data_IF_365988803987
#
_entry.id   IF_365988803987
#
_cell.length_a   1.000
_cell.length_b   1.000
_cell.length_c   1.000
_cell.angle_alpha   90.00
_cell.angle_beta   90.00
_cell.angle_gamma   90.00
#
_symmetry.space_group_name_H-M   'P 1'
#
loop_
_entity.id
_entity.type
_entity.pdbx_description
1 polymer ?
#
# COMPACT_ATOMS: atom_id res chain seq x y z
N UNK A 1 69.99 -47.80 -13.72
CA UNK A 1 68.34 -47.71 -14.56
C UNK A 1 68.96 -47.21 -15.48
N UNK A 2 68.01 -48.16 -16.72
CA UNK A 2 68.16 -48.15 -18.24
C UNK A 2 67.04 -47.13 -18.57
N UNK A 3 67.36 -46.56 -20.01
CA UNK A 3 66.28 -45.45 -20.78
C UNK A 3 65.10 -46.08 -20.46
N UNK A 4 64.45 -47.27 -20.60
CA UNK A 4 63.45 -47.61 -20.64
C UNK A 4 62.83 -47.40 -19.49
N UNK A 5 63.24 -47.62 -18.06
CA UNK A 5 63.04 -47.08 -16.89
C UNK A 5 62.14 -46.08 -16.83
N UNK A 6 63.58 -45.13 -16.96
CA UNK A 6 63.18 -43.77 -17.24
C UNK A 6 62.05 -42.85 -18.42
N UNK A 7 62.05 -44.12 -19.17
CA UNK A 7 60.84 -43.36 -19.79
C UNK A 7 59.87 -44.08 -19.77
N UNK A 8 59.11 -44.95 -18.48
CA UNK A 8 58.38 -45.39 -18.09
C UNK A 8 57.76 -44.71 -16.92
N UNK A 9 58.93 -44.50 -16.00
CA UNK A 9 58.28 -43.29 -14.94
C UNK A 9 58.34 -41.93 -15.71
N UNK A 10 58.56 -41.36 -16.45
CA UNK A 10 58.27 -40.14 -16.84
C UNK A 10 56.77 -40.21 -17.64
N UNK A 11 56.55 -41.02 -18.19
CA UNK A 11 54.92 -41.37 -18.67
C UNK A 11 54.20 -41.22 -17.37
N UNK A 12 54.50 -42.01 -16.24
CA UNK A 12 53.72 -42.46 -15.59
C UNK A 12 53.42 -40.77 -14.59
N UNK A 13 54.78 -39.99 -14.07
CA UNK A 13 54.21 -38.57 -14.48
C UNK A 13 53.28 -37.74 -14.88
N UNK A 14 53.61 -38.01 -16.30
CA UNK A 14 52.82 -37.30 -17.37
C UNK A 14 50.87 -37.34 -17.21
N UNK A 15 50.60 -39.06 -16.96
CA UNK A 15 49.46 -39.53 -16.74
C UNK A 15 48.93 -38.87 -15.38
N UNK A 16 49.92 -39.42 -14.27
CA UNK A 16 49.26 -38.76 -12.99
C UNK A 16 48.94 -37.25 -13.31
N UNK A 17 49.78 -36.34 -13.67
CA UNK A 17 49.13 -34.66 -13.71
C UNK A 17 48.19 -34.55 -14.64
N UNK A 18 47.84 -35.20 -15.83
CA UNK A 18 46.89 -34.79 -16.75
C UNK A 18 45.76 -35.52 -15.67
N UNK A 19 45.86 -36.63 -15.07
CA UNK A 19 44.63 -36.86 -14.46
C UNK A 19 44.13 -36.05 -13.05
N UNK A 20 45.38 -35.19 -12.13
CA UNK A 20 45.15 -34.38 -11.22
C UNK A 20 44.64 -33.21 -11.70
N UNK A 21 44.88 -32.67 -13.37
CA UNK A 21 44.01 -31.69 -14.00
C UNK A 21 43.27 -31.66 -14.61
N UNK A 22 42.13 -33.20 -14.63
CA UNK A 22 41.05 -33.13 -15.39
C UNK A 22 39.98 -32.82 -13.82
N UNK A 23 40.74 -33.66 -13.13
CA UNK A 23 40.10 -33.67 -11.69
C UNK A 23 39.91 -32.40 -11.42
N UNK A 24 40.83 -31.78 -11.40
CA UNK A 24 40.63 -29.99 -10.80
C UNK A 24 39.92 -29.57 -12.01
N UNK A 25 39.73 -30.19 -13.16
CA UNK A 25 39.08 -29.38 -13.88
C UNK A 25 37.52 -29.87 -13.94
N UNK A 26 37.31 -30.71 -13.86
CA UNK A 26 35.84 -31.89 -13.26
C UNK A 26 35.59 -30.36 -12.24
N UNK A 27 36.07 -30.76 -10.76
CA UNK A 27 35.33 -29.88 -9.44
C UNK A 27 35.11 -28.44 -10.06
N UNK A 28 36.19 -27.96 -10.64
CA UNK A 28 35.78 -26.79 -11.06
C UNK A 28 34.35 -26.57 -12.40
N UNK A 29 34.47 -27.56 -12.88
CA UNK A 29 33.16 -27.29 -13.80
C UNK A 29 31.71 -28.04 -13.07
N UNK A 30 32.14 -28.60 -11.96
CA UNK A 30 31.20 -29.28 -11.02
C UNK A 30 30.78 -28.87 -10.06
N UNK A 31 31.46 -27.26 -9.27
CA UNK A 31 30.98 -26.57 -8.49
C UNK A 31 29.95 -25.75 -8.37
N UNK A 32 28.73 -26.54 -7.52
CA UNK A 32 27.79 -25.97 -7.59
C UNK A 32 28.00 -24.49 -7.47
N UNK A 33 27.56 -23.66 -8.32
CA UNK A 33 27.18 -21.87 -7.76
C UNK A 33 26.89 -22.01 -6.83
N UNK A 34 27.23 -21.44 -5.08
CA UNK A 34 26.99 -21.19 -4.25
C UNK A 34 25.04 -20.67 -4.43
N UNK A 35 24.30 -21.12 -4.11
CA UNK A 35 23.11 -20.88 -3.84
C UNK A 35 22.90 -19.62 -2.94
N UNK A 36 21.93 -19.11 -4.11
CA UNK A 36 21.91 -17.51 -3.13
C UNK A 36 20.31 -17.90 -1.62
N UNK A 37 20.79 -17.45 -0.79
CA UNK A 37 20.05 -17.38 0.17
C UNK A 37 18.77 -16.90 0.07
N UNK A 38 18.73 -15.70 -0.69
CA UNK A 38 17.38 -14.40 -0.84
C UNK A 38 16.75 -14.95 -2.14
N UNK A 39 17.27 -15.91 -2.68
CA UNK A 39 16.82 -15.84 -4.33
C UNK A 39 15.16 -16.20 -4.42
N UNK A 40 14.55 -14.97 -4.86
CA UNK A 40 13.18 -14.64 -4.89
C UNK A 40 12.29 -13.83 -4.35
N UNK A 41 13.16 -13.68 -3.21
CA UNK A 41 13.21 -12.45 -2.23
C UNK A 41 13.50 -10.85 -3.17
N UNK A 42 12.96 -9.77 -2.06
CA UNK A 42 12.85 -8.67 -1.90
C UNK A 42 13.68 -7.90 -1.41
N UNK A 43 14.23 -7.01 -0.96
CA UNK A 43 14.77 -6.00 0.13
C UNK A 43 14.26 -5.05 0.63
N UNK A 44 13.23 -5.02 1.81
CA UNK A 44 12.54 -3.74 1.36
C UNK A 44 12.67 -2.99 3.16
N UNK A 45 12.65 -2.28 2.83
CA UNK A 45 12.18 -1.43 4.42
C UNK A 45 10.49 -1.33 5.13
N UNK A 46 10.76 -2.19 6.48
CA UNK A 46 9.22 -2.30 6.72
C UNK A 46 8.72 -1.40 7.92
N UNK A 47 9.91 -0.63 7.77
CA UNK A 47 9.39 0.56 8.65
C UNK A 47 10.07 0.16 9.90
N UNK A 48 10.49 -0.74 10.18
CA UNK A 48 11.31 -1.16 11.83
C UNK A 48 12.99 -0.68 11.12
N UNK A 49 13.49 -1.65 9.99
CA UNK A 49 14.39 -1.93 8.88
C UNK A 49 14.12 -2.44 7.44
N UNK A 50 15.83 -2.74 7.05
CA UNK A 50 15.88 -3.26 6.09
C UNK A 50 15.62 -4.24 6.09
N UNK A 51 14.45 -5.56 5.53
CA UNK A 51 14.35 -6.80 5.41
C UNK A 51 14.09 -7.72 4.30
N UNK A 52 14.89 -9.07 4.14
CA UNK A 52 14.32 -9.58 2.90
C UNK A 52 12.89 -10.38 3.16
N UNK A 53 11.84 -9.81 2.01
CA UNK A 53 10.35 -10.72 1.89
C UNK A 53 10.64 -11.29 0.79
N UNK A 54 9.52 -12.25 0.91
CA UNK A 54 9.17 -12.71 -0.82
C UNK A 54 8.06 -12.18 -1.11
N UNK A 55 7.89 -11.76 -2.14
CA UNK A 55 6.85 -10.98 -2.74
C UNK A 55 5.66 -11.91 -3.00
N UNK A 56 4.38 -10.74 -2.16
CA UNK A 56 3.41 -12.12 -2.51
C UNK A 56 2.89 -12.60 -4.39
N UNK A 57 2.34 -12.99 -4.53
CA UNK A 57 1.86 -13.63 -6.46
C UNK A 57 0.95 -13.07 -6.41
N UNK A 58 1.27 -12.33 -7.83
CA UNK A 58 -0.34 -11.65 -8.69
C UNK A 58 -0.71 -10.40 -7.72
N UNK A 59 0.35 -9.60 -6.95
CA UNK A 59 -0.06 -8.10 -6.24
C UNK A 59 0.77 -7.45 -7.17
N UNK A 60 0.37 -6.31 -7.57
CA UNK A 60 0.98 -5.34 -8.81
C UNK A 60 2.31 -4.72 -7.54
N UNK A 61 3.36 -4.95 -8.48
CA UNK A 61 4.33 -3.30 -8.07
C UNK A 61 4.66 -2.75 -8.20
N UNK A 62 4.75 -2.11 -7.34
CA UNK A 62 5.51 -0.41 -7.38
C UNK A 62 6.15 0.03 -8.16
N UNK A 63 5.92 0.94 -9.19
CA UNK A 63 7.42 1.29 -10.24
C UNK A 63 7.69 2.76 -9.92
N UNK A 64 6.91 3.27 -8.54
CA UNK A 64 7.53 4.79 -8.87
C UNK A 64 8.95 4.69 -8.04
N UNK A 65 9.46 5.71 -8.11
CA UNK A 65 11.10 5.93 -7.48
C UNK A 65 11.13 7.44 -6.77
N UNK A 66 12.04 7.10 -6.22
CA UNK A 66 12.26 9.32 -5.82
C UNK A 66 13.14 10.16 -7.01
N UNK A 67 13.08 9.59 -8.24
CA UNK A 67 13.19 10.43 -9.31
C UNK A 67 12.12 10.77 -10.00
N UNK A 68 10.57 9.93 -9.77
CA UNK A 68 9.53 10.12 -10.02
C UNK A 68 9.07 11.81 -9.00
N UNK A 69 9.67 12.11 -7.78
CA UNK A 69 9.06 13.14 -7.10
C UNK A 69 10.04 14.39 -6.79
N UNK A 70 9.76 15.73 -6.42
CA UNK A 70 10.20 16.60 -6.36
C UNK A 70 10.05 17.61 -4.87
N UNK A 71 10.47 18.03 -3.97
CA UNK A 71 9.95 18.50 -2.85
C UNK A 71 9.14 20.00 -3.50
N UNK A 72 8.01 20.48 -3.66
CA UNK A 72 8.08 21.78 -3.69
C UNK A 72 7.37 22.17 -2.47
N UNK A 73 8.02 23.41 -1.22
CA UNK A 73 7.20 24.11 -0.37
C UNK A 73 6.88 22.55 0.73
N UNK A 74 7.59 21.68 0.94
CA UNK A 74 7.72 21.26 2.10
C UNK A 74 6.36 19.78 1.32
N UNK A 75 6.13 19.42 0.58
CA UNK A 75 5.13 18.68 0.12
C UNK A 75 6.26 17.76 -1.55
N UNK A 76 5.63 16.45 -1.65
CA UNK A 76 6.15 16.04 -2.46
C UNK A 76 5.05 16.28 -3.72
N UNK A 77 6.14 16.25 -5.02
CA UNK A 77 5.56 16.63 -6.41
C UNK A 77 5.08 15.80 -7.54
N UNK A 78 4.96 14.84 -7.85
CA UNK A 78 4.60 13.98 -8.87
C UNK A 78 5.32 14.71 -10.45
N UNK A 79 6.46 14.29 -11.02
CA UNK A 79 7.49 15.07 -12.06
C UNK A 79 7.14 13.95 -13.00
N UNK A 80 6.67 12.26 -13.29
CA UNK A 80 6.85 11.19 -13.78
C UNK A 80 5.94 11.78 -14.52
N UNK A 81 5.84 10.68 -15.50
CA UNK A 81 5.11 10.84 -16.87
C UNK A 81 3.62 9.68 -16.88
N UNK A 82 3.59 8.63 -15.69
CA UNK A 82 3.14 7.71 -15.63
C UNK A 82 1.83 7.92 -15.33
N UNK A 83 1.48 9.11 -14.19
CA UNK A 83 0.26 9.25 -13.95
C UNK A 83 -0.23 10.50 -13.81
N UNK A 84 -1.21 11.02 -14.00
CA UNK A 84 -1.61 12.20 -13.16
C UNK A 84 -1.96 12.12 -11.96
N UNK A 85 -1.32 13.12 -10.94
CA UNK A 85 -1.58 13.10 -9.85
C UNK A 85 -2.98 14.30 -8.98
N UNK A 86 -3.24 14.19 -8.13
CA UNK A 86 -4.38 15.45 -7.46
C UNK A 86 -4.24 14.83 -5.78
N UNK A 87 -4.12 16.30 -5.12
CA UNK A 87 -3.79 16.29 -4.30
C UNK A 87 -5.01 16.59 -3.01
N UNK A 88 -5.25 15.54 -1.97
CA UNK A 88 -5.98 15.88 -0.80
C UNK A 88 -5.72 15.79 0.54
N UNK A 89 -7.03 15.65 1.22
CA UNK A 89 -6.63 15.48 2.57
C UNK A 89 -7.74 14.17 3.40
N UNK A 90 -7.39 13.85 4.35
CA UNK A 90 -8.55 12.97 5.02
C UNK A 90 -8.51 13.64 6.28
N UNK A 91 -9.91 13.48 6.66
CA UNK A 91 -10.36 14.40 8.16
C UNK A 91 -11.18 13.25 8.44
N UNK A 92 -11.52 14.14 9.96
CA UNK A 92 -12.51 13.09 11.16
C UNK A 92 -13.15 14.51 12.28
N UNK A 93 -14.01 14.14 13.04
CA UNK A 93 -13.92 14.96 14.06
C UNK A 93 -12.91 15.51 14.96
N UNK A 94 -11.77 14.78 14.79
CA UNK A 94 -10.67 15.53 15.30
C UNK A 94 -10.44 16.68 14.93
N UNK A 95 -10.93 16.95 13.19
CA UNK A 95 -10.33 18.58 12.69
C UNK A 95 -11.04 19.28 13.76
N UNK A 96 -12.56 19.06 14.26
CA UNK A 96 -13.93 20.03 14.05
C UNK A 96 -13.71 20.88 13.17
N UNK A 97 -14.54 21.81 13.42
CA UNK A 97 -15.09 23.15 12.44
C UNK A 97 -13.66 23.50 11.42
N UNK A 98 -14.32 22.92 9.85
CA UNK A 98 -13.28 23.67 8.47
C UNK A 98 -13.72 24.84 8.35
N UNK A 99 -12.73 25.89 8.09
CA UNK A 99 -13.26 26.85 7.06
C UNK A 99 -13.18 26.27 5.79
N UNK A 100 -14.12 26.25 4.71
CA UNK A 100 -14.07 25.23 3.54
C UNK A 100 -14.11 26.43 2.94
N UNK A 101 -14.15 27.90 2.73
CA UNK A 101 -14.22 28.29 1.79
C UNK A 101 -12.50 28.82 1.49
N UNK A 102 -11.81 28.71 2.90
CA UNK A 102 -9.76 28.85 3.03
C UNK A 102 -9.76 27.38 2.68
N UNK A 103 -10.19 26.44 2.73
CA UNK A 103 -9.56 25.33 2.12
C UNK A 103 -9.50 25.04 0.86
N UNK A 104 -10.58 25.71 -0.13
CA UNK A 104 -11.09 25.51 -1.50
C UNK A 104 -9.81 25.86 -2.81
N UNK A 105 -9.60 25.14 -3.67
CA UNK A 105 -8.73 25.91 -4.15
C UNK A 105 -7.39 25.54 -3.93
N UNK A 106 -7.24 25.21 -2.35
CA UNK A 106 -5.47 24.17 -1.88
C UNK A 106 -5.49 22.74 -1.88
N UNK A 107 -6.52 22.00 -2.22
CA UNK A 107 -6.72 20.50 -2.35
C UNK A 107 -7.47 20.44 -3.53
N UNK A 108 -7.80 18.91 -3.83
CA UNK A 108 -8.30 18.59 -4.98
C UNK A 108 -9.89 17.53 -4.53
N UNK A 109 -9.10 16.95 -3.56
CA UNK A 109 -10.13 16.14 -3.10
C UNK A 109 -10.12 16.02 -1.34
N UNK A 110 -11.34 15.08 -0.86
CA UNK A 110 -11.28 15.00 0.73
C UNK A 110 -11.69 13.83 0.83
N UNK A 111 -10.83 13.04 1.72
CA UNK A 111 -11.68 11.28 2.44
C UNK A 111 -12.46 11.86 4.26
N UNK A 112 -13.18 11.86 3.90
CA UNK A 112 -14.24 12.07 5.27
C UNK A 112 -14.69 11.08 6.01
N UNK A 113 -14.25 10.53 6.90
CA UNK A 113 -14.61 9.91 8.23
C UNK A 113 -16.32 10.09 8.21
N UNK A 114 -17.30 8.66 7.98
CA UNK A 114 -18.26 8.11 7.99
C UNK A 114 -18.48 8.04 9.07
N UNK A 115 -17.88 7.13 9.78
CA UNK A 115 -18.45 6.77 11.23
C UNK A 115 -17.07 5.56 11.90
N UNK A 116 -17.35 5.10 12.31
CA UNK A 116 -16.53 4.25 13.83
C UNK A 116 -17.51 2.60 14.00
N UNK A 117 -16.93 1.98 14.17
CA UNK A 117 -16.91 0.69 15.19
C UNK A 117 -16.01 0.92 16.33
N UNK A 118 -17.30 1.15 18.07
CA UNK A 118 -16.61 1.40 18.74
C UNK A 118 -15.95 0.17 19.41
N UNK A 119 -14.61 0.37 19.80
CA UNK A 119 -13.32 -0.40 19.83
C UNK A 119 -13.37 -1.54 21.08
N UNK A 120 -14.75 -1.52 22.06
CA UNK A 120 -14.70 -1.94 23.26
C UNK A 120 -16.35 -2.74 23.20
N UNK A 121 -16.79 -1.64 22.79
CA UNK A 121 -18.62 -1.93 22.65
C UNK A 121 -19.07 -2.96 21.54
N UNK A 122 -18.23 -2.32 20.47
CA UNK A 122 -18.72 -2.89 19.12
C UNK A 122 -19.72 -1.94 18.28
N UNK A 123 -20.20 -1.01 19.40
CA UNK A 123 -21.71 -0.24 18.64
C UNK A 123 -20.95 0.55 17.13
N UNK A 124 -22.06 0.66 16.17
CA UNK A 124 -21.89 1.75 15.13
C UNK A 124 -21.81 2.97 15.51
N UNK A 125 -21.08 4.32 15.51
CA UNK A 125 -21.74 5.56 15.38
C UNK A 125 -21.19 6.04 14.17
N UNK A 126 -22.26 6.97 13.95
CA UNK A 126 -21.75 8.03 13.07
C UNK A 126 -20.55 9.16 13.42
N UNK A 127 -19.35 9.76 12.39
CA UNK A 127 -18.67 10.73 12.64
C UNK A 127 -19.64 12.18 13.43
N UNK A 128 -19.55 12.87 14.25
CA UNK A 128 -20.14 13.88 14.57
C UNK A 128 -20.05 15.22 13.48
N UNK A 129 -18.74 15.77 12.98
CA UNK A 129 -18.56 16.27 11.49
C UNK A 129 -18.75 15.32 10.08
N UNK A 130 -19.24 14.41 10.14
CA UNK A 130 -19.37 13.77 8.82
C UNK A 130 -20.40 14.80 7.79
N UNK A 131 -21.81 14.98 8.36
CA UNK A 131 -22.46 15.77 7.43
C UNK A 131 -22.08 17.24 6.79
N UNK A 132 -21.66 17.91 8.23
CA UNK A 132 -21.02 19.51 8.14
C UNK A 132 -19.58 19.05 6.75
N UNK A 133 -18.88 18.34 6.93
CA UNK A 133 -17.76 18.38 6.49
C UNK A 133 -17.88 17.83 4.63
N UNK A 134 -18.90 16.61 4.77
CA UNK A 134 -19.60 16.37 3.22
C UNK A 134 -20.43 17.83 2.56
N UNK A 135 -20.83 18.16 3.17
CA UNK A 135 -21.74 19.43 2.66
C UNK A 135 -20.61 20.71 2.13
N UNK A 136 -19.66 20.88 3.72
CA UNK A 136 -18.80 22.48 3.01
C UNK A 136 -17.69 21.22 2.16
N UNK A 137 -17.37 20.43 1.98
CA UNK A 137 -16.35 20.07 0.72
C UNK A 137 -17.35 20.03 -0.83
N UNK A 138 -19.00 19.63 -0.56
CA UNK A 138 -19.64 19.33 -1.81
C UNK A 138 -19.73 20.87 -2.40
N UNK A 139 -19.59 21.92 -1.59
CA UNK A 139 -20.90 22.92 -1.93
C UNK A 139 -19.72 23.62 -2.43
N UNK A 140 -18.36 23.64 -2.53
CA UNK A 140 -16.81 24.26 -2.75
C UNK A 140 -16.70 23.44 -4.01
N UNK A 141 -17.26 21.89 -4.52
CA UNK A 141 -16.92 21.70 -5.41
C UNK A 141 -15.84 20.67 -5.55
N UNK A 142 -15.35 20.87 -4.13
CA UNK A 142 -14.04 19.39 -3.66
C UNK A 142 -14.76 18.20 -4.11
N UNK A 143 -13.75 16.76 -4.62
CA UNK A 143 -14.43 15.84 -4.63
C UNK A 143 -14.44 14.92 -3.60
N UNK A 144 -15.36 14.14 -3.04
CA UNK A 144 -15.51 13.10 -1.53
C UNK A 144 -15.50 12.26 -1.71
N UNK A 145 -14.66 11.33 -1.22
CA UNK A 145 -14.35 10.00 -0.82
C UNK A 145 -14.84 10.00 0.78
N UNK A 146 -15.40 8.37 1.61
CA UNK A 146 -15.88 8.35 2.64
C UNK A 146 -14.67 6.97 3.24
N UNK A 147 -14.44 7.24 4.57
CA UNK A 147 -13.68 5.85 4.69
C UNK A 147 -15.05 5.65 6.59
N UNK A 148 -14.85 4.03 6.64
CA UNK A 148 -15.44 4.17 7.91
C UNK A 148 -13.91 3.14 8.75
N UNK A 149 -13.90 3.97 10.09
CA UNK A 149 -13.03 3.14 10.94
C UNK A 149 -13.19 1.90 11.38
N UNK A 150 -13.06 0.69 11.12
CA UNK A 150 -13.63 -0.63 11.85
C UNK A 150 -12.91 -1.20 12.40
N UNK A 151 -13.89 -1.68 13.50
CA UNK A 151 -13.45 -2.75 14.74
C UNK A 151 -14.00 -4.07 14.54
N UNK A 152 -14.57 -4.88 12.95
CA UNK A 152 -15.10 -5.86 13.42
C UNK A 152 -14.48 -6.87 13.65
N UNK A 153 -14.62 -7.88 14.32
CA UNK A 153 -14.60 -9.25 14.99
C UNK A 153 -14.80 -10.37 13.88
N UNK A 154 -15.26 -10.07 13.09
CA UNK A 154 -15.92 -11.31 12.30
C UNK A 154 -17.03 -10.54 10.61
N UNK A 155 -16.79 -11.83 9.83
CA UNK A 155 -17.20 -11.34 8.49
C UNK A 155 -18.69 -10.10 8.94
N UNK A 156 -19.77 -10.81 9.52
CA UNK A 156 -20.85 -10.31 10.07
C UNK A 156 -20.76 -9.14 10.05
N UNK A 157 -20.40 -8.76 11.05
CA UNK A 157 -19.78 -7.35 11.85
C UNK A 157 -19.07 -6.59 10.17
N UNK A 158 -18.55 -6.74 9.51
CA UNK A 158 -18.04 -5.82 8.45
C UNK A 158 -18.81 -5.55 7.29
N UNK A 159 -19.99 -6.60 7.23
CA UNK A 159 -20.69 -6.03 6.16
C UNK A 159 -21.75 -5.49 7.04
N UNK A 160 -22.38 -5.72 8.23
CA UNK A 160 -23.44 -3.70 8.96
C UNK A 160 -22.26 -2.60 8.82
N UNK A 161 -20.81 -3.14 8.87
CA UNK A 161 -20.12 -1.50 8.87
C UNK A 161 -20.53 -1.17 7.12
N UNK A 162 -20.38 -1.76 6.34
CA UNK A 162 -20.40 -1.80 4.82
C UNK A 162 -21.90 -1.27 4.80
N UNK A 163 -22.48 -1.80 5.24
CA UNK A 163 -24.42 -1.56 5.30
C UNK A 163 -24.68 -0.09 5.85
N UNK A 164 -24.36 0.37 6.85
CA UNK A 164 -24.18 1.37 7.77
C UNK A 164 -23.85 2.38 6.54
N UNK A 165 -22.37 2.30 5.97
CA UNK A 165 -22.00 3.29 4.98
C UNK A 165 -23.21 3.75 4.11
N UNK A 166 -23.21 2.28 3.00
CA UNK A 166 -24.34 2.62 2.16
C UNK A 166 -25.41 3.22 2.24
N UNK A 167 -26.00 3.13 3.47
CA UNK A 167 -27.31 3.80 4.14
C UNK A 167 -27.01 5.32 3.80
N UNK A 168 -26.42 5.56 4.50
CA UNK A 168 -25.60 7.24 4.58
C UNK A 168 -25.10 7.89 3.26
N UNK A 169 -24.10 7.22 2.90
CA UNK A 169 -23.67 7.65 1.47
C UNK A 169 -24.32 7.97 0.06
N UNK A 170 -25.96 7.31 0.16
CA UNK A 170 -26.57 7.60 -0.66
C UNK A 170 -27.11 8.26 -1.47
N UNK A 171 -27.38 9.40 -0.76
CA UNK A 171 -27.74 10.80 -1.39
C UNK A 171 -26.94 12.05 -1.64
N UNK A 172 -25.34 11.14 -1.39
CA UNK A 172 -24.09 11.91 -1.45
C UNK A 172 -23.46 12.12 -3.08
N UNK A 173 -22.83 13.12 -3.65
CA UNK A 173 -22.39 12.68 -4.53
C UNK A 173 -20.63 12.03 -4.43
N UNK A 174 -20.68 10.82 -4.19
CA UNK A 174 -19.58 10.33 -3.94
C UNK A 174 -18.57 10.07 -5.65
N UNK A 175 -17.48 10.05 -5.48
CA UNK A 175 -16.90 10.68 -6.76
C UNK A 175 -15.12 9.55 -6.31
N UNK A 176 -15.03 9.31 -5.44
CA UNK A 176 -13.60 8.65 -5.06
C UNK A 176 -14.13 7.53 -4.19
N UNK A 177 -13.39 6.60 -3.97
CA UNK A 177 -13.72 5.41 -3.24
C UNK A 177 -14.23 5.11 -2.07
N UNK A 178 -14.62 4.43 -1.56
CA UNK A 178 -15.01 4.22 -0.14
C UNK A 178 -14.46 3.11 0.69
N UNK A 179 -13.67 3.38 1.37
CA UNK A 179 -12.33 2.57 2.04
C UNK A 179 -12.97 1.83 3.47
N UNK A 180 -12.24 0.52 3.32
CA UNK A 180 -12.64 0.10 4.74
C UNK A 180 -10.97 0.38 5.34
N UNK A 181 -11.10 1.28 6.43
CA UNK A 181 -10.14 1.56 7.34
C UNK A 181 -10.03 0.77 8.52
N UNK A 182 -8.92 -0.03 8.76
CA UNK A 182 -8.39 -0.81 10.35
C UNK A 182 -7.56 -0.75 10.44
N UNK A 183 -7.34 -0.01 11.93
CA UNK A 183 -5.93 -0.16 12.41
C UNK A 183 -5.77 -0.55 13.81
N UNK A 184 -4.51 -0.71 14.14
CA UNK A 184 -4.59 -1.24 15.81
C UNK A 184 -4.64 -0.37 16.74
N UNK A 185 -5.35 -0.61 17.41
CA UNK A 185 -5.60 0.68 18.51
C UNK A 185 -4.49 0.76 19.53
N UNK A 186 -3.72 1.44 19.46
CA UNK A 186 -2.87 2.06 20.92
C UNK A 186 -3.35 1.94 22.33
N UNK A 187 -2.01 1.16 22.94
CA UNK A 187 -2.41 1.02 24.48
C UNK A 187 -3.14 -0.20 24.74
N UNK A 188 -3.92 -0.74 23.65
CA UNK A 188 -4.40 -1.85 23.84
C UNK A 188 -5.56 -1.83 24.58
N UNK A 189 -6.35 -3.22 24.95
CA UNK A 189 -8.07 -2.93 25.55
C UNK A 189 -8.90 -3.18 24.27
N UNK A 190 -8.70 -3.38 22.99
CA UNK A 190 -9.18 -3.19 21.92
C UNK A 190 -10.01 -4.67 21.60
N UNK A 191 -11.40 -4.62 21.03
CA UNK A 191 -11.74 -6.01 20.82
C UNK A 191 -11.16 -6.80 19.55
N UNK A 192 -10.47 -5.93 18.95
CA UNK A 192 -9.53 -7.04 18.06
C UNK A 192 -7.82 -7.02 18.40
N UNK A 193 -7.64 -6.44 19.63
CA UNK A 193 -6.01 -6.83 19.89
C UNK A 193 -5.64 -7.99 19.66
N UNK A 194 -6.69 -9.15 19.64
CA UNK A 194 -5.64 -10.81 19.28
C UNK A 194 -6.62 -11.38 17.95
N UNK A 195 -6.94 -10.10 17.22
CA UNK A 195 -7.75 -10.40 16.15
C UNK A 195 -6.56 -11.62 15.32
N UNK A 196 -7.16 -12.58 14.73
CA UNK A 196 -6.52 -13.49 13.63
C UNK A 196 -6.22 -13.26 12.16
N UNK A 197 -5.05 -12.57 11.78
CA UNK A 197 -5.07 -11.78 10.28
C UNK A 197 -6.09 -12.72 9.39
N UNK A 198 -6.39 -14.00 9.54
CA UNK A 198 -7.68 -14.73 8.58
C UNK A 198 -8.55 -13.97 8.66
N UNK A 199 -9.17 -13.59 9.79
CA UNK A 199 -10.35 -12.88 10.30
C UNK A 199 -10.34 -11.61 10.07
N UNK A 200 -8.98 -10.82 9.93
CA UNK A 200 -8.87 -9.45 8.97
C UNK A 200 -9.62 -9.09 7.91
N UNK A 201 -8.43 -10.42 7.03
CA UNK A 201 -8.70 -10.22 5.25
C UNK A 201 -10.05 -10.73 5.44
N UNK A 202 -10.93 -11.44 5.78
CA UNK A 202 -12.24 -12.17 5.37
C UNK A 202 -13.25 -10.89 5.75
N UNK A 203 -13.11 -10.26 7.13
CA UNK A 203 -13.66 -9.02 7.34
C UNK A 203 -13.63 -7.37 6.30
N UNK A 204 -12.59 -7.66 5.57
CA UNK A 204 -11.75 -6.52 4.45
C UNK A 204 -12.43 -7.00 2.99
N UNK A 205 -12.06 -7.96 2.85
CA UNK A 205 -12.79 -8.62 1.49
C UNK A 205 -14.54 -8.68 1.70
N UNK A 206 -14.70 -9.07 2.88
CA UNK A 206 -16.61 -8.69 3.08
C UNK A 206 -16.94 -7.40 3.11
N UNK A 207 -16.53 -6.32 3.67
CA UNK A 207 -16.65 -5.04 3.22
C UNK A 207 -16.91 -4.08 2.02
N UNK A 208 -15.50 -4.96 1.62
CA UNK A 208 -15.51 -4.40 0.11
C UNK A 208 -16.29 -4.98 -0.48
N UNK A 209 -16.62 -6.50 -0.63
CA UNK A 209 -17.73 -6.57 -1.49
C UNK A 209 -19.05 -6.44 -1.33
N UNK A 210 -19.04 -6.00 0.12
CA UNK A 210 -20.53 -5.29 0.27
C UNK A 210 -20.78 -4.24 -0.59
N UNK A 211 -19.93 -3.27 -0.35
CA UNK A 211 -19.08 -1.72 -0.94
C UNK A 211 -19.62 -2.02 -2.62
N UNK A 212 -18.49 -2.66 -3.01
CA UNK A 212 -19.05 -3.48 -4.91
C UNK A 212 -19.94 -3.52 -5.26
N UNK A 213 -21.07 -4.72 -4.37
CA UNK A 213 -22.20 -4.46 -4.91
C UNK A 213 -23.44 -3.76 -5.05
N UNK A 214 -22.99 -2.35 -4.00
CA UNK A 214 -24.20 -1.47 -3.61
C UNK A 214 -23.76 -0.75 -4.92
N UNK A 215 -22.54 -0.54 -5.83
CA UNK A 215 -22.24 -0.19 -6.87
C UNK A 215 -20.90 1.07 -6.66
N UNK A 216 -20.27 0.82 -5.43
CA UNK A 216 -19.20 2.09 -5.53
C UNK A 216 -18.10 1.64 -5.63
N UNK A 217 -16.94 1.78 -5.55
CA UNK A 217 -15.52 1.81 -5.62
C UNK A 217 -15.28 1.00 -4.45
N UNK A 218 -14.57 -0.22 -4.01
CA UNK A 218 -14.16 -0.17 -3.02
C UNK A 218 -12.76 0.34 -2.47
N UNK A 219 -12.06 0.82 -1.45
CA UNK A 219 -10.38 0.17 -1.25
C UNK A 219 -10.33 0.16 0.11
N UNK A 220 -9.17 -0.61 0.25
CA UNK A 220 -8.50 -0.67 1.38
C UNK A 220 -7.38 0.28 1.94
N UNK A 221 -7.50 1.27 3.09
CA UNK A 221 -6.28 1.31 3.90
C UNK A 221 -5.81 0.46 4.63
N UNK A 222 -4.29 1.07 4.63
CA UNK A 222 -3.39 0.48 5.71
C UNK A 222 -1.87 0.82 5.80
N UNK A 223 -1.45 1.09 6.69
CA UNK A 223 -0.14 1.45 7.04
C UNK A 223 0.85 0.70 6.16
N UNK A 224 2.25 0.56 6.47
CA UNK A 224 3.36 -0.42 6.27
C UNK A 224 3.32 -1.54 6.56
N UNK A 225 3.54 -1.45 7.88
CA UNK A 225 3.25 -2.61 8.66
C UNK A 225 2.13 -3.46 8.45
N UNK A 226 1.19 -3.06 8.36
CA UNK A 226 -0.26 -3.98 8.10
C UNK A 226 -0.23 -4.72 6.59
N UNK A 227 0.74 -3.42 5.52
CA UNK A 227 0.61 -3.81 4.50
C UNK A 227 1.46 -5.23 4.59
N UNK A 228 2.14 -4.84 5.07
CA UNK A 228 3.36 -6.23 4.87
C UNK A 228 2.95 -7.39 5.63
N UNK A 229 2.76 -6.98 6.85
CA UNK A 229 2.43 -8.78 7.95
C UNK A 229 0.79 -8.58 8.41
N UNK A 230 0.29 -7.62 8.11
CA UNK A 230 -1.57 -8.02 8.24
C UNK A 230 -2.59 -8.92 7.45
N UNK A 231 -2.37 -7.67 6.08
CA UNK A 231 -3.36 -8.02 4.99
C UNK A 231 -2.11 -9.58 3.97
N UNK A 232 -3.47 -10.18 3.59
CA UNK A 232 -2.75 -11.20 2.58
C UNK A 232 -3.44 -10.23 1.33
N UNK A 233 -2.50 -9.19 1.06
CA UNK A 233 -3.14 -8.26 -0.78
C UNK A 233 -3.18 -8.74 -2.05
N UNK A 234 -2.85 -10.03 -2.07
CA UNK A 234 -3.53 -11.37 -2.81
C UNK A 234 -4.50 -11.36 -3.15
N UNK A 235 -5.59 -11.13 -1.67
CA UNK A 235 -6.72 -11.34 -1.64
C UNK A 235 -7.91 -10.20 -1.55
N UNK A 236 -7.12 -8.97 -1.85
CA UNK A 236 -7.67 -7.97 -1.83
C UNK A 236 -7.20 -6.67 -3.37
N UNK A 237 -6.88 -7.68 -4.51
CA UNK A 237 -6.33 -6.96 -5.82
C UNK A 237 -7.53 -6.63 -6.56
N UNK A 238 -8.66 -6.88 -6.44
CA UNK A 238 -9.91 -6.41 -7.18
C UNK A 238 -10.12 -4.94 -5.96
N UNK A 239 -9.77 -4.32 -5.58
CA UNK A 239 -9.91 -3.35 -4.76
C UNK A 239 -8.83 -2.40 -4.85
N UNK A 240 -8.96 -0.73 -4.52
CA UNK A 240 -7.81 0.06 -4.49
C UNK A 240 -6.95 -0.05 -3.34
N UNK A 241 -6.02 0.22 -3.14
CA UNK A 241 -5.22 0.69 -2.27
C UNK A 241 -4.84 2.37 -1.44
N UNK A 242 -5.14 2.41 -0.32
CA UNK A 242 -4.79 3.57 0.15
C UNK A 242 -3.43 3.11 0.97
N UNK A 243 -2.24 3.91 1.02
CA UNK A 243 -1.16 3.51 1.34
C UNK A 243 -0.52 4.86 2.58
N UNK A 244 -0.54 4.32 3.48
CA UNK A 244 0.28 5.14 4.42
C UNK A 244 1.91 4.85 4.95
N UNK A 245 2.39 5.89 4.26
CA UNK A 245 3.98 5.70 4.10
C UNK A 245 4.75 7.09 4.10
N UNK A 246 4.42 7.69 5.40
CA UNK A 246 5.20 9.32 4.92
C UNK A 246 5.88 9.69 4.70
N UNK A 247 6.41 10.30 4.04
CA UNK A 247 7.71 10.26 3.28
C UNK A 247 7.82 11.33 2.25
N UNK A 248 8.99 11.30 0.91
CA UNK A 248 9.07 11.95 -0.09
C UNK A 248 9.05 11.49 -1.38
N UNK A 249 8.25 10.38 -1.30
CA UNK A 249 8.10 9.22 -2.37
C UNK A 249 7.31 7.83 -1.61
N UNK A 250 6.48 7.31 -2.06
CA UNK A 250 5.96 6.09 -1.92
C UNK A 250 6.50 4.84 -1.79
N UNK A 251 7.51 5.29 -0.82
CA UNK A 251 8.29 3.48 -0.45
C UNK A 251 7.87 2.53 0.36
N UNK A 252 7.13 1.54 -0.86
CA UNK A 252 6.07 0.53 -0.17
C UNK A 252 6.59 -0.42 -1.55
N UNK A 253 6.52 -1.48 -1.31
CA UNK A 253 6.74 -2.42 -2.47
C UNK A 253 6.04 -2.69 -3.73
N UNK A 254 4.46 -2.71 -3.16
CA UNK A 254 3.57 -2.55 -3.97
C UNK A 254 3.44 -1.54 -4.49
N UNK A 255 2.32 -1.37 -5.48
CA UNK A 255 1.30 -0.15 -6.36
C UNK A 255 0.30 -0.07 -4.98
N UNK A 256 0.16 1.38 -5.20
CA UNK A 256 -1.09 1.89 -4.18
C UNK A 256 -1.69 3.30 -5.33
N UNK A 257 -3.08 3.51 -5.53
CA UNK A 257 -3.65 4.45 -6.06
C UNK A 257 -3.67 5.53 -5.51
N UNK A 258 -3.93 5.31 -4.09
CA UNK A 258 -3.61 6.68 -2.65
C UNK A 258 -2.36 6.54 -2.24
N UNK A 259 -1.52 7.15 -1.62
CA UNK A 259 -0.78 7.55 -1.29
C UNK A 259 -0.93 8.85 0.40
N UNK A 260 -0.78 8.33 1.38
CA UNK A 260 -1.17 9.24 2.36
C UNK A 260 0.81 8.83 2.91
N UNK A 261 0.76 10.89 2.25
CA UNK A 261 2.59 11.07 2.50
C UNK A 261 2.84 12.05 4.05
N UNK A 262 1.72 12.54 4.39
CA UNK A 262 2.06 13.63 5.71
C UNK A 262 1.32 13.49 6.65
N UNK A 263 1.34 13.30 7.81
CA UNK A 263 0.71 13.55 9.07
C UNK A 263 0.39 14.90 10.02
N UNK A 264 1.41 15.98 9.37
CA UNK A 264 1.36 17.14 9.57
C UNK A 264 1.33 18.47 9.14
N UNK A 265 0.65 18.23 7.89
CA UNK A 265 0.42 19.84 7.20
C UNK A 265 -0.35 20.40 7.85
N UNK A 266 0.34 22.12 7.19
CA UNK A 266 -0.64 22.85 7.60
C UNK A 266 -1.74 23.24 6.36
N UNK A 267 -3.24 23.49 6.32
CA UNK A 267 -3.93 23.93 5.62
C UNK A 267 -4.71 25.01 5.96
N UNK A 268 -4.40 26.32 5.51
CA UNK A 268 -5.44 27.20 5.93
C UNK A 268 -7.15 27.11 5.98
N UNK A 269 -7.48 27.48 7.05
CA UNK A 269 -9.10 27.20 7.13
C UNK A 269 -9.01 26.00 8.12
N UNK A 270 -8.16 24.98 8.62
CA UNK A 270 -7.87 24.07 9.59
C UNK A 270 -7.37 24.30 10.18
N UNK A 271 -7.39 24.39 11.79
CA UNK A 271 -6.67 24.51 13.21
C UNK A 271 -5.95 23.13 13.45
N UNK A 272 -5.58 22.10 13.05
CA UNK A 272 -4.82 21.32 13.52
C UNK A 272 -4.37 20.76 12.42
N UNK A 273 -2.65 19.70 12.72
CA UNK A 273 -2.52 19.05 11.77
C UNK A 273 -3.02 18.35 10.27
N UNK A 274 -2.72 17.91 9.47
CA UNK A 274 -3.98 17.28 8.48
C UNK A 274 -2.83 16.30 7.71
N UNK A 275 -3.49 15.27 7.62
CA UNK A 275 -3.14 14.34 6.78
C UNK A 275 -3.44 14.62 5.02
N UNK A 276 -2.21 14.28 4.56
CA UNK A 276 -2.68 15.00 3.13
C UNK A 276 -1.92 13.39 2.09
N UNK A 277 -2.72 13.50 0.96
CA UNK A 277 -2.61 12.38 0.46
C UNK A 277 -2.68 12.59 -1.16
N UNK A 278 -2.08 11.78 -2.03
CA UNK A 278 -1.69 11.90 -3.41
C UNK A 278 -1.91 10.78 -3.67
N UNK A 279 -3.49 10.95 -5.01
CA UNK A 279 -4.31 10.40 -5.79
C UNK A 279 -3.49 9.81 -7.12
N UNK A 280 -3.09 9.35 -7.73
CA UNK A 280 -2.93 8.29 -8.90
C UNK A 280 -3.83 7.84 -10.03
N UNK A 281 -3.20 8.70 -10.88
CA UNK A 281 -4.16 8.50 -12.13
C UNK A 281 -3.66 7.90 -13.25
N UNK A 282 -4.07 6.76 -13.48
CA UNK A 282 -2.77 6.44 -14.58
C UNK A 282 -3.11 6.96 -16.06
N UNK A 283 -2.47 7.70 -16.74
CA UNK A 283 -2.13 8.05 -17.89
C UNK A 283 -2.68 7.39 -19.10
N UNK A 284 -3.59 7.22 -19.93
CA UNK A 284 -3.66 6.30 -20.78
C UNK A 284 -2.41 6.44 -21.49
N UNK A 285 -1.41 5.40 -21.95
CA UNK A 285 -0.35 4.93 -23.41
C UNK A 285 -0.90 5.69 -24.19
N UNK A 286 -0.15 6.59 -24.89
CA UNK A 286 -0.15 7.05 -25.69
C UNK A 286 -0.15 6.25 -27.25
N UNK A 287 -1.40 5.91 -27.82
CA UNK A 287 -1.13 4.74 -29.44
C UNK A 287 0.43 5.63 -29.87
N UNK A 288 0.80 4.96 -30.73
CA UNK A 288 1.88 5.06 -31.48
C UNK A 288 1.21 6.08 -32.71
N UNK A 289 2.14 7.25 -32.94
CA UNK A 289 1.06 7.98 -34.30
C UNK A 289 1.17 6.58 -35.47
N UNK A 290 0.55 6.70 -36.50
CA UNK A 290 0.24 5.55 -37.37
C UNK A 290 2.23 6.43 -38.19
N UNK A 291 2.82 5.77 -38.55
CA UNK A 291 3.75 5.80 -38.99
C UNK A 291 3.64 6.64 -40.90
N UNK A 292 3.87 7.55 -41.07
CA UNK A 292 3.54 8.46 -42.16
C UNK A 292 4.33 7.86 -43.23
#
# INVERSE_FOLDING_TARGET
MGTAAKRRLNLFFVLAFAAAALAILFVRLHKAEPVDPHAGQVYINDGFGMVWMTPLEGVEVNTLSPADFRMVDGRPQYVGTAFDTRNGIDLSQHQTTIDWDKVAGQIDFAYIRLGYRGYTEGGLFEDNYFEPNMHGAISRGIDVGVYFFSQATNVQEAIEEAEFVIERIRNYPISLPVVYDWEKIEGGGARTDELDKSVLNDCAVAFCETIKNAGYTPCVYFNRHLGYYGYDLSRLTDYEFWVSVPGDFPDFYYACDIWQYSFSAVIPGIDTDMDMNMLFIPRAAESPEPEK
#
